data_IF_584599730210
#
_entry.id   IF_584599730210
#
_cell.length_a   1.000
_cell.length_b   1.000
_cell.length_c   1.000
_cell.angle_alpha   90.00
_cell.angle_beta   90.00
_cell.angle_gamma   90.00
#
_symmetry.space_group_name_H-M   'P 1'
#
loop_
_entity.id
_entity.type
_entity.pdbx_description
1 polymer ?
#
# COMPACT_ATOMS: atom_id res chain seq x y z
N UNK A 1 -27.38 0.66 -26.69
CA UNK A 1 -27.35 -0.24 -25.38
C UNK A 1 -26.32 -0.10 -24.49
N UNK A 2 -26.39 1.10 -23.49
CA UNK A 2 -25.27 1.60 -22.53
C UNK A 2 -25.18 -0.07 -22.07
N UNK A 3 -23.77 -0.33 -22.19
CA UNK A 3 -23.13 -1.77 -21.39
C UNK A 3 -22.87 -0.72 -19.97
N UNK A 4 -23.56 -1.48 -18.89
CA UNK A 4 -23.18 -1.25 -17.41
C UNK A 4 -21.69 -1.72 -17.40
N UNK A 5 -20.70 -0.65 -16.69
CA UNK A 5 -19.48 -0.56 -16.88
C UNK A 5 -19.61 -1.03 -15.01
N UNK A 6 -18.69 -2.17 -15.13
CA UNK A 6 -18.64 -2.91 -13.65
C UNK A 6 -17.26 -2.18 -13.50
N UNK A 7 -16.90 -1.84 -12.52
CA UNK A 7 -15.78 -1.00 -11.96
C UNK A 7 -14.41 -1.93 -11.26
N UNK A 8 -13.49 -2.01 -11.54
CA UNK A 8 -12.46 -3.41 -11.05
C UNK A 8 -12.62 -3.51 -9.73
N UNK A 9 -12.98 -5.27 -9.34
CA UNK A 9 -13.07 -5.33 -8.08
C UNK A 9 -11.77 -6.75 -7.63
N UNK A 10 -11.41 -6.27 -6.18
CA UNK A 10 -9.76 -7.71 -6.05
C UNK A 10 -10.42 -8.80 -6.69
N UNK A 11 -12.14 -9.35 -5.68
CA UNK A 11 -12.74 -10.98 -5.67
C UNK A 11 -12.74 -10.80 -7.25
N UNK A 12 -12.48 -10.41 -7.89
CA UNK A 12 -13.10 -10.83 -9.74
C UNK A 12 -11.01 -11.60 -10.13
N UNK A 13 -10.22 -11.35 -9.12
CA UNK A 13 -9.14 -11.56 -9.93
C UNK A 13 -8.70 -13.28 -9.01
N UNK A 14 -8.22 -14.03 -9.77
CA UNK A 14 -7.82 -15.40 -8.98
C UNK A 14 -7.04 -15.08 -7.91
N UNK A 15 -7.12 -16.02 -7.06
CA UNK A 15 -6.65 -15.94 -5.41
C UNK A 15 -5.69 -17.42 -5.14
N UNK A 16 -5.67 -18.07 -6.35
CA UNK A 16 -4.67 -19.37 -6.46
C UNK A 16 -3.89 -19.27 -7.65
N UNK A 17 -3.86 -18.54 -8.46
CA UNK A 17 -2.53 -18.95 -9.42
C UNK A 17 -1.92 -17.28 -9.85
N UNK A 18 -1.23 -17.62 -10.68
CA UNK A 18 -0.32 -16.48 -11.59
C UNK A 18 -1.33 -16.19 -12.43
N UNK A 19 -1.52 -14.50 -12.93
CA UNK A 19 -2.22 -13.69 -13.80
C UNK A 19 -1.47 -12.44 -14.19
N UNK A 20 -1.65 -12.44 -15.32
CA UNK A 20 -1.02 -11.30 -16.01
C UNK A 20 -2.15 -9.94 -16.11
N UNK A 21 -2.01 -8.89 -15.56
CA UNK A 21 -3.09 -7.38 -15.54
C UNK A 21 -2.60 -6.68 -16.22
N UNK A 22 -3.38 -6.16 -17.58
CA UNK A 22 -3.11 -4.68 -17.92
C UNK A 22 -3.89 -3.79 -17.98
N UNK A 23 -3.21 -2.78 -17.88
CA UNK A 23 -3.98 -1.79 -17.62
C UNK A 23 -4.33 -1.61 -16.22
N UNK A 24 -3.74 -1.47 -15.82
CA UNK A 24 -3.72 -1.16 -14.27
C UNK A 24 -2.71 0.06 -13.62
N UNK A 25 -3.28 1.19 -13.17
CA UNK A 25 -2.94 2.59 -12.28
C UNK A 25 -3.35 2.17 -10.95
N UNK A 26 -2.12 2.56 -10.00
CA UNK A 26 -1.94 2.76 -9.09
C UNK A 26 -3.56 3.28 -8.35
N UNK A 27 -3.93 4.35 -8.78
CA UNK A 27 -5.27 4.76 -8.36
C UNK A 27 -6.97 3.67 -8.56
N UNK A 28 -6.25 2.49 -9.13
CA UNK A 28 -7.30 1.74 -9.35
C UNK A 28 -7.16 0.69 -8.66
N UNK A 29 -6.06 0.30 -8.21
CA UNK A 29 -5.59 -0.54 -6.84
C UNK A 29 -6.56 -0.03 -5.74
N UNK A 30 -6.01 1.31 -5.14
CA UNK A 30 -6.20 1.44 -4.33
C UNK A 30 -8.08 1.89 -4.17
N UNK A 31 -8.73 2.17 -4.98
CA UNK A 31 -9.83 2.20 -5.39
C UNK A 31 -10.67 0.73 -4.68
N UNK A 32 -9.62 -0.25 -5.51
CA UNK A 32 -10.09 -1.90 -5.18
C UNK A 32 -9.82 -2.18 -4.47
N UNK A 33 -8.75 -2.05 -3.44
CA UNK A 33 -8.61 -2.59 -1.93
C UNK A 33 -9.59 -1.79 -1.38
N UNK A 34 -9.82 -0.63 -1.73
CA UNK A 34 -10.77 -0.10 -0.53
C UNK A 34 -12.48 -0.58 -0.93
N UNK A 35 -12.48 -0.68 -2.09
CA UNK A 35 -13.91 -1.48 -1.81
C UNK A 35 -14.02 -2.91 -1.72
N UNK A 36 -12.99 -3.35 -1.00
CA UNK A 36 -12.59 -5.12 -1.01
C UNK A 36 -13.52 -5.25 0.23
N UNK A 37 -14.22 -6.55 0.04
CA UNK A 37 -14.53 -7.28 0.90
C UNK A 37 -13.83 -7.86 1.71
N UNK A 38 -14.46 -8.13 3.05
CA UNK A 38 -13.32 -8.95 4.20
C UNK A 38 -12.67 -10.35 3.73
N UNK A 39 -13.61 -10.84 2.80
CA UNK A 39 -12.55 -12.26 2.29
C UNK A 39 -11.69 -11.95 0.99
N UNK A 40 -11.76 -10.34 0.65
CA UNK A 40 -10.27 -10.45 -0.44
C UNK A 40 -9.31 -10.92 0.23
N UNK A 41 -8.48 -10.96 -0.49
CA UNK A 41 -6.75 -11.09 -0.57
C UNK A 41 -5.91 -9.72 -0.34
N UNK A 42 -5.16 -9.86 1.12
CA UNK A 42 -4.26 -8.59 1.37
C UNK A 42 -3.54 -9.06 -0.02
N UNK A 43 -3.25 -7.54 -0.86
CA UNK A 43 -2.51 -7.07 -1.90
C UNK A 43 -1.18 -6.53 -1.32
N UNK A 44 -0.19 -7.25 -1.86
CA UNK A 44 1.07 -6.51 -1.54
C UNK A 44 1.53 -6.06 -2.93
N UNK A 45 2.08 -5.00 -3.03
CA UNK A 45 2.87 -4.28 -4.27
C UNK A 45 3.95 -4.37 -4.50
N UNK A 46 4.90 -4.83 -5.37
CA UNK A 46 6.37 -4.92 -5.46
C UNK A 46 7.03 -4.16 -6.61
N UNK A 47 7.81 -3.64 -6.72
CA UNK A 47 8.24 -3.27 -7.68
C UNK A 47 9.46 -4.93 -7.67
N UNK A 48 9.77 -5.80 -8.90
CA UNK A 48 10.18 -6.55 -8.63
C UNK A 48 12.26 -5.99 -9.50
N UNK A 49 12.89 -6.00 -8.68
CA UNK A 49 14.77 -6.54 -9.17
C UNK A 49 15.14 -7.16 -9.87
N UNK A 50 15.13 -7.38 -10.83
CA UNK A 50 15.73 -9.03 -11.73
C UNK A 50 16.59 -9.56 -11.55
N UNK A 51 16.71 -10.47 -11.01
CA UNK A 51 18.02 -11.38 -10.68
C UNK A 51 18.84 -12.24 -11.48
N UNK A 52 17.98 -11.89 -12.76
CA UNK A 52 18.78 -13.22 -13.96
C UNK A 52 17.99 -14.33 -13.75
N UNK A 53 18.35 -15.19 -12.45
CA UNK A 53 17.60 -15.96 -12.51
C UNK A 53 16.67 -16.42 -11.33
N UNK A 54 15.21 -17.48 -12.11
CA UNK A 54 14.42 -18.16 -11.18
C UNK A 54 14.71 -17.99 -9.68
N UNK A 55 16.00 -18.37 -9.14
CA UNK A 55 15.66 -19.25 -7.97
C UNK A 55 16.01 -17.56 -6.78
N UNK A 56 16.66 -16.78 -7.62
CA UNK A 56 17.51 -15.70 -7.44
C UNK A 56 16.40 -15.11 -6.65
N UNK A 57 15.39 -14.86 -8.29
CA UNK A 57 13.86 -14.05 -7.98
C UNK A 57 13.35 -14.13 -6.82
N UNK A 58 12.86 -15.40 -6.08
CA UNK A 58 12.17 -15.95 -5.59
C UNK A 58 12.92 -15.45 -4.12
N UNK A 59 14.50 -15.99 -3.84
CA UNK A 59 15.50 -15.63 -2.74
C UNK A 59 14.68 -14.25 -2.54
N UNK A 60 15.39 -13.28 -3.41
CA UNK A 60 14.51 -11.72 -3.44
C UNK A 60 13.14 -11.47 -3.08
N UNK A 61 12.47 -11.89 -3.44
CA UNK A 61 11.12 -12.48 -2.84
C UNK A 61 10.73 -12.40 -1.53
N UNK A 62 11.06 -13.53 -1.17
CA UNK A 62 10.78 -13.64 0.19
C UNK A 62 11.84 -12.96 1.25
N UNK A 63 13.13 -12.81 0.96
CA UNK A 63 13.54 -11.81 1.41
C UNK A 63 12.92 -10.26 2.10
N UNK A 64 12.34 -9.45 0.70
CA UNK A 64 11.26 -8.55 1.28
C UNK A 64 9.55 -8.66 1.93
N UNK A 65 9.59 -9.85 1.46
CA UNK A 65 8.30 -10.30 2.56
C UNK A 65 8.63 -10.47 3.63
N UNK A 66 9.50 -11.02 4.08
CA UNK A 66 10.53 -11.05 5.47
C UNK A 66 10.56 -9.36 6.22
N UNK A 67 11.24 -8.44 5.10
CA UNK A 67 11.17 -7.29 5.64
C UNK A 67 10.22 -6.85 5.74
N UNK A 68 8.98 -7.27 5.10
CA UNK A 68 7.67 -6.36 5.08
C UNK A 68 7.01 -6.78 6.59
N UNK A 69 7.05 -8.43 6.85
CA UNK A 69 6.82 -9.19 8.29
C UNK A 69 7.49 -8.37 9.21
N UNK A 70 8.56 -8.29 9.62
CA UNK A 70 9.46 -7.29 10.69
C UNK A 70 9.15 -5.76 10.54
N UNK A 71 8.16 -5.45 9.38
CA UNK A 71 7.94 -3.79 10.01
C UNK A 71 6.55 -3.72 10.11
N UNK A 72 5.69 -5.24 9.99
CA UNK A 72 4.48 -5.32 10.70
C UNK A 72 4.58 -6.07 11.90
N UNK A 73 5.72 -6.44 12.16
CA UNK A 73 5.32 -7.04 13.81
C UNK A 73 5.30 -5.74 14.47
N UNK A 74 4.41 -6.01 15.85
CA UNK A 74 3.99 -7.49 16.22
C UNK A 74 2.17 -7.52 15.93
N UNK A 75 1.93 -6.96 15.02
CA UNK A 75 0.18 -7.03 15.02
C UNK A 75 0.01 -8.07 14.21
N UNK A 76 0.91 -9.27 13.43
CA UNK A 76 0.72 -10.58 13.04
C UNK A 76 0.96 -11.96 14.36
N UNK A 77 1.55 -11.18 15.46
CA UNK A 77 1.89 -12.36 16.37
C UNK A 77 1.00 -11.76 17.96
N UNK A 78 -0.39 -11.65 17.70
CA UNK A 78 -1.14 -10.75 19.16
C UNK A 78 -0.50 -12.07 20.49
N UNK A 79 -0.41 -11.07 21.15
CA UNK A 79 0.12 -11.24 22.47
C UNK A 79 1.98 -10.66 22.90
N UNK A 80 2.44 -10.01 21.44
CA UNK A 80 3.86 -9.62 21.41
C UNK A 80 3.89 -8.18 21.61
N UNK A 81 2.35 -7.41 22.19
CA UNK A 81 2.08 -6.06 21.79
C UNK A 81 3.21 -5.16 22.98
N UNK A 82 3.18 -5.71 24.16
CA UNK A 82 3.95 -5.50 25.16
C UNK A 82 5.59 -5.47 25.16
N UNK A 83 6.04 -6.02 23.80
CA UNK A 83 7.49 -6.48 24.09
C UNK A 83 8.39 -5.16 23.13
N UNK A 84 8.95 -4.47 23.37
CA UNK A 84 9.17 -3.58 22.78
C UNK A 84 11.08 -3.50 22.50
N UNK A 85 11.89 -4.36 23.39
CA UNK A 85 12.96 -4.44 22.85
C UNK A 85 13.63 -5.87 23.26
N UNK A 86 14.17 -6.14 22.39
CA UNK A 86 14.92 -7.70 22.71
C UNK A 86 15.90 -8.07 23.44
N UNK A 87 15.91 -7.33 25.19
CA UNK A 87 16.94 -7.18 26.33
C UNK A 87 16.03 -8.54 26.79
N UNK A 88 16.52 -9.45 27.82
CA UNK A 88 16.58 -10.28 28.96
C UNK A 88 16.08 -11.48 28.18
N UNK A 89 14.76 -11.44 28.92
CA UNK A 89 13.64 -12.83 28.42
C UNK A 89 12.60 -12.77 27.41
N UNK A 90 12.96 -11.58 26.70
CA UNK A 90 11.63 -10.79 25.86
C UNK A 90 12.05 -11.82 24.33
N UNK A 91 13.33 -12.46 24.21
CA UNK A 91 13.08 -13.04 22.93
C UNK A 91 12.61 -14.45 23.33
N UNK A 92 12.58 -14.93 24.43
CA UNK A 92 12.20 -16.41 24.52
C UNK A 92 10.83 -16.12 24.88
N UNK A 93 10.16 -15.11 25.48
CA UNK A 93 8.92 -14.78 25.41
C UNK A 93 8.45 -14.74 23.86
N UNK A 94 8.68 -13.95 22.93
CA UNK A 94 7.95 -13.76 21.70
C UNK A 94 8.50 -15.01 21.16
N UNK A 95 9.23 -16.21 21.04
CA UNK A 95 9.40 -17.19 20.37
C UNK A 95 8.11 -18.52 21.19
N UNK A 96 7.96 -18.17 22.39
CA UNK A 96 6.87 -18.68 22.99
C UNK A 96 5.17 -18.82 22.25
N UNK A 97 5.15 -17.42 22.51
CA UNK A 97 3.80 -16.93 21.60
C UNK A 97 3.91 -17.03 20.33
N UNK A 98 5.19 -17.34 19.49
CA UNK A 98 5.11 -17.88 17.98
C UNK A 98 4.49 -19.27 17.97
N UNK A 99 5.15 -20.07 18.79
CA UNK A 99 5.23 -21.03 18.94
C UNK A 99 3.73 -21.64 19.26
N UNK A 100 2.89 -20.93 20.12
CA UNK A 100 1.67 -20.80 20.78
C UNK A 100 0.67 -20.46 19.37
N UNK A 101 1.06 -19.41 19.06
CA UNK A 101 0.13 -19.17 17.27
C UNK A 101 0.43 -20.00 16.27
N UNK A 102 1.76 -20.42 16.18
CA UNK A 102 2.41 -21.69 15.07
C UNK A 102 0.89 -22.74 15.21
N UNK A 103 0.70 -23.49 16.29
CA UNK A 103 -0.25 -24.13 16.62
C UNK A 103 -1.77 -24.15 16.37
N UNK A 104 -2.33 -22.80 16.67
CA UNK A 104 -3.21 -22.65 15.99
C UNK A 104 -3.32 -22.21 14.83
N UNK A 105 -3.10 -22.07 13.86
CA UNK A 105 -2.81 -21.28 12.88
C UNK A 105 -2.22 -22.34 11.60
N UNK A 106 -1.65 -23.99 11.84
CA UNK A 106 -1.19 -24.55 11.42
C UNK A 106 -0.11 -24.29 10.85
N UNK A 107 1.17 -23.21 11.03
CA UNK A 107 2.28 -22.95 10.93
C UNK A 107 3.68 -24.04 11.20
N UNK A 108 4.44 -23.46 10.09
CA UNK A 108 5.71 -24.30 11.25
C UNK A 108 6.08 -23.73 12.28
N UNK A 109 5.98 -24.01 13.18
CA UNK A 109 6.53 -23.19 14.51
C UNK A 109 7.91 -22.89 14.49
N UNK A 110 8.73 -23.75 14.28
CA UNK A 110 10.33 -22.88 14.34
C UNK A 110 10.86 -21.72 12.83
N UNK A 111 9.89 -21.46 11.76
CA UNK A 111 9.50 -20.67 10.98
C UNK A 111 9.52 -19.26 11.76
N UNK A 112 7.92 -19.80 12.29
CA UNK A 112 7.43 -18.54 13.08
C UNK A 112 8.16 -17.83 14.18
N UNK A 113 8.65 -18.60 14.88
CA UNK A 113 9.64 -18.07 16.37
C UNK A 113 10.97 -17.62 15.59
N UNK A 114 11.16 -18.07 14.62
CA UNK A 114 12.43 -17.36 14.24
C UNK A 114 12.43 -15.96 13.39
N UNK A 115 11.08 -15.72 12.65
CA UNK A 115 11.16 -14.57 12.06
C UNK A 115 10.23 -13.67 13.70
N UNK A 116 10.06 -13.98 14.17
CA UNK A 116 9.18 -12.98 15.11
C UNK A 116 10.09 -12.39 16.50
N UNK A 117 11.46 -13.64 16.84
CA UNK A 117 12.90 -13.36 17.28
C UNK A 117 13.21 -12.04 16.46
N UNK A 118 13.83 -12.46 15.24
CA UNK A 118 14.29 -11.84 14.03
C UNK A 118 13.65 -10.15 13.82
N UNK A 119 12.31 -10.18 14.20
CA UNK A 119 11.68 -9.00 13.80
C UNK A 119 12.20 -8.10 14.65
N UNK A 120 12.07 -8.57 16.27
CA UNK A 120 11.95 -8.07 17.66
C UNK A 120 13.55 -7.51 17.87
N UNK A 121 14.74 -8.31 17.41
CA UNK A 121 15.88 -7.91 17.01
C UNK A 121 16.56 -6.99 16.61
N UNK A 122 15.05 -6.66 15.15
CA UNK A 122 15.84 -5.73 14.10
C UNK A 122 16.97 -6.11 13.50
N UNK A 123 16.93 -7.77 12.67
CA UNK A 123 17.96 -8.37 12.37
C UNK A 123 17.53 -8.38 11.07
N UNK A 124 18.36 -8.26 9.71
CA UNK A 124 18.55 -8.96 7.95
C UNK A 124 17.57 -10.17 8.22
N UNK A 125 17.77 -11.07 6.83
CA UNK A 125 16.46 -11.72 6.42
C UNK A 125 17.14 -12.66 7.72
N UNK A 126 16.15 -13.50 8.60
CA UNK A 126 17.25 -14.20 9.49
C UNK A 126 16.08 -15.91 9.39
N UNK A 127 15.02 -15.62 8.40
CA UNK A 127 14.58 -17.15 8.32
C UNK A 127 15.44 -18.00 7.11
N UNK A 128 16.08 -17.20 6.39
CA UNK A 128 16.85 -18.31 5.27
C UNK A 128 17.20 -19.41 5.36
N UNK A 129 17.35 -19.75 6.90
CA UNK A 129 18.00 -21.16 7.44
C UNK A 129 16.88 -22.22 7.11
N UNK A 130 15.34 -21.39 6.72
CA UNK A 130 14.22 -22.58 6.31
C UNK A 130 14.26 -22.96 5.20
N UNK A 131 13.72 -23.95 4.49
CA UNK A 131 13.55 -24.18 2.84
C UNK A 131 12.60 -23.21 2.37
N UNK A 132 13.21 -22.37 1.42
CA UNK A 132 12.10 -21.73 1.08
C UNK A 132 10.75 -21.93 0.96
N UNK A 133 10.34 -22.69 0.48
CA UNK A 133 8.58 -23.24 0.45
C UNK A 133 8.19 -22.93 1.97
N UNK A 134 9.31 -23.16 3.32
CA UNK A 134 8.17 -22.90 4.65
C UNK A 134 8.66 -21.50 4.63
N UNK A 135 8.92 -20.44 4.02
CA UNK A 135 9.07 -19.23 3.96
C UNK A 135 8.28 -18.76 3.44
N UNK A 136 7.80 -19.12 2.24
CA UNK A 136 6.54 -19.00 1.14
C UNK A 136 5.21 -18.75 1.49
N UNK A 137 5.07 -20.05 2.08
CA UNK A 137 4.06 -20.20 2.79
C UNK A 137 3.22 -19.34 4.06
N UNK A 138 4.86 -19.50 4.80
CA UNK A 138 4.85 -18.82 5.90
C UNK A 138 4.89 -17.21 6.26
N UNK A 139 5.44 -16.46 5.19
CA UNK A 139 5.28 -15.07 5.21
C UNK A 139 4.20 -14.75 4.75
N UNK A 140 3.44 -15.38 3.50
CA UNK A 140 2.32 -15.41 2.92
C UNK A 140 1.18 -15.43 3.88
N UNK A 141 1.17 -16.45 4.93
CA UNK A 141 0.04 -16.42 6.05
C UNK A 141 0.13 -15.17 6.97
N UNK A 142 1.62 -15.02 7.55
CA UNK A 142 2.08 -14.08 8.32
C UNK A 142 1.53 -12.36 7.49
N UNK A 143 1.75 -12.00 6.36
CA UNK A 143 1.21 -10.99 5.62
C UNK A 143 -0.14 -10.69 5.34
N UNK A 144 -1.11 -11.70 5.29
CA UNK A 144 -2.74 -11.84 5.03
C UNK A 144 -2.96 -11.31 6.16
N UNK A 145 -2.43 -12.30 7.27
CA UNK A 145 -3.08 -12.06 8.95
C UNK A 145 -3.00 -10.65 9.41
N UNK A 146 -1.65 -10.24 8.93
CA UNK A 146 -1.43 -8.56 9.26
C UNK A 146 -2.76 -7.57 8.87
N UNK A 147 -3.04 -7.74 8.02
CA UNK A 147 -4.04 -6.92 6.95
C UNK A 147 -5.71 -7.86 7.22
N UNK A 148 -5.90 -9.06 8.15
CA UNK A 148 -7.13 -9.39 8.97
C UNK A 148 -7.55 -9.86 7.29
N UNK A 149 -6.79 -10.92 6.39
CA UNK A 149 -7.06 -11.17 4.95
C UNK A 149 -6.83 -13.00 5.17
N UNK A 150 -8.14 -13.50 4.73
CA UNK A 150 -7.61 -15.00 4.63
C UNK A 150 -6.65 -15.36 3.58
N UNK A 151 -6.05 -14.52 2.57
CA UNK A 151 -5.05 -14.60 2.06
C UNK A 151 -4.27 -13.74 1.42
N UNK A 152 -2.94 -14.13 0.50
CA UNK A 152 -1.97 -12.88 0.49
C UNK A 152 -1.99 -12.93 -1.13
N UNK A 153 -2.07 -11.57 -1.73
CA UNK A 153 -1.96 -11.65 -3.40
C UNK A 153 -0.61 -10.52 -3.70
N UNK A 154 0.25 -11.34 -4.17
CA UNK A 154 1.60 -10.37 -4.62
C UNK A 154 1.75 -9.87 -5.75
N UNK A 155 0.97 -8.13 -6.29
CA UNK A 155 1.34 -7.81 -7.23
C UNK A 155 2.88 -7.42 -7.55
N UNK A 156 2.77 -8.12 -8.25
CA UNK A 156 4.41 -7.79 -8.82
C UNK A 156 4.81 -6.66 -10.24
N UNK A 157 5.50 -5.88 -10.19
CA UNK A 157 5.76 -4.63 -10.91
C UNK A 157 7.24 -5.04 -11.36
N UNK A 158 7.10 -5.04 -12.54
CA UNK A 158 8.62 -5.77 -13.52
C UNK A 158 9.01 -4.60 -14.13
N UNK A 159 10.60 -4.21 -14.22
CA UNK A 159 11.01 -3.12 -14.85
C UNK A 159 10.35 -3.01 -16.46
N UNK A 160 10.13 -1.95 -16.99
CA UNK A 160 9.91 -1.57 -18.28
C UNK A 160 10.49 -2.27 -19.47
N UNK A 161 11.51 -2.01 -19.46
CA UNK A 161 12.51 -2.89 -20.59
C UNK A 161 13.11 -4.30 -20.51
N UNK A 162 11.74 -5.07 -19.84
CA UNK A 162 11.88 -6.47 -19.39
C UNK A 162 12.38 -7.08 -20.61
N UNK A 163 13.55 -8.56 -20.47
CA UNK A 163 14.13 -8.80 -21.54
C UNK A 163 13.44 -10.04 -21.65
N UNK A 164 13.24 -10.98 -22.78
CA UNK A 164 12.95 -12.21 -22.51
C UNK A 164 13.12 -13.28 -21.95
N UNK A 165 14.83 -13.71 -21.23
CA UNK A 165 14.80 -13.79 -20.42
C UNK A 165 14.54 -13.62 -18.84
N UNK A 166 14.88 -12.85 -18.26
CA UNK A 166 14.13 -11.64 -17.63
C UNK A 166 12.67 -12.21 -17.49
N UNK A 167 11.56 -12.01 -17.99
CA UNK A 167 10.65 -11.92 -18.11
C UNK A 167 10.14 -14.08 -18.06
N UNK A 168 10.50 -14.71 -18.61
CA UNK A 168 10.55 -15.97 -18.43
C UNK A 168 11.07 -16.42 -16.97
N UNK A 169 12.33 -15.90 -16.47
CA UNK A 169 12.39 -15.94 -14.56
C UNK A 169 11.48 -15.29 -13.89
N UNK A 170 11.24 -14.31 -14.30
CA UNK A 170 9.71 -13.76 -13.29
C UNK A 170 8.89 -14.51 -13.04
N UNK A 171 8.14 -15.18 -14.41
CA UNK A 171 6.77 -15.89 -14.73
C UNK A 171 7.27 -17.11 -13.23
N UNK A 172 8.13 -18.12 -13.84
CA UNK A 172 8.85 -19.31 -13.02
C UNK A 172 8.47 -18.93 -11.90
N UNK A 173 9.21 -17.99 -11.66
CA UNK A 173 9.60 -17.58 -9.64
C UNK A 173 8.10 -17.70 -9.15
N UNK A 174 7.05 -16.41 -10.31
CA UNK A 174 5.53 -16.32 -9.51
C UNK A 174 5.07 -17.39 -9.69
N UNK A 175 5.17 -18.57 -10.33
CA UNK A 175 4.63 -20.23 -10.67
C UNK A 175 4.91 -20.78 -9.39
N UNK A 176 6.39 -20.79 -8.98
CA UNK A 176 7.31 -21.31 -8.00
C UNK A 176 6.41 -20.66 -6.70
N UNK A 177 6.24 -19.70 -6.47
CA UNK A 177 5.31 -18.36 -5.37
C UNK A 177 4.22 -19.17 -5.29
N UNK A 178 3.59 -19.20 -6.44
CA UNK A 178 2.54 -20.01 -5.78
C UNK A 178 1.71 -21.57 -5.79
N UNK A 179 2.83 -22.22 -6.22
CA UNK A 179 2.50 -23.78 -6.25
C UNK A 179 3.34 -23.80 -4.64
N UNK A 180 3.86 -23.16 -4.01
CA UNK A 180 4.53 -23.65 -2.69
C UNK A 180 4.29 -22.47 -1.85
N UNK A 181 3.45 -20.95 -1.99
CA UNK A 181 3.40 -20.34 -1.22
C UNK A 181 2.00 -20.15 -0.49
N UNK A 182 0.62 -20.44 -1.07
CA UNK A 182 -0.59 -20.96 -0.99
C UNK A 182 -1.04 -19.02 -1.51
N UNK A 183 -0.67 -18.66 -2.08
CA UNK A 183 -0.78 -16.82 -2.19
C UNK A 183 -0.90 -16.75 -4.14
N UNK A 184 -1.83 -16.05 -4.39
CA UNK A 184 -1.74 -15.41 -5.78
C UNK A 184 -0.69 -14.69 -6.25
N UNK A 185 -0.23 -14.62 -7.42
CA UNK A 185 1.00 -14.08 -7.64
C UNK A 185 0.17 -12.92 -9.25
N UNK A 186 -0.04 -12.05 -8.81
CA UNK A 186 -0.23 -11.07 -10.48
C UNK A 186 0.97 -9.95 -10.84
N UNK A 187 0.87 -10.10 -12.31
CA UNK A 187 1.89 -9.84 -12.67
C UNK A 187 1.76 -8.41 -13.37
N UNK A 188 1.67 -6.99 -13.09
CA UNK A 188 1.76 -5.97 -13.97
C UNK A 188 2.55 -5.14 -14.78
N UNK A 189 2.26 -5.42 -15.77
CA UNK A 189 3.15 -5.01 -17.07
C UNK A 189 2.32 -4.63 -18.51
N UNK A 190 2.66 -3.62 -19.22
CA UNK A 190 1.74 -3.02 -20.23
C UNK A 190 2.22 -4.37 -21.48
N UNK A 191 3.89 -4.51 -21.70
CA UNK A 191 4.14 -6.26 -22.56
C UNK A 191 5.20 -6.95 -21.52
N UNK A 192 4.56 -8.12 -21.61
CA UNK A 192 5.68 -9.30 -21.18
C UNK A 192 6.42 -9.73 -22.91
N UNK A 193 6.99 -9.39 -22.68
CA UNK A 193 7.75 -10.83 -23.90
C UNK A 193 7.88 -12.40 -24.13
N UNK A 194 7.19 -12.38 -24.92
CA UNK A 194 7.17 -13.68 -25.45
C UNK A 194 6.01 -14.89 -24.41
N UNK A 195 5.53 -14.26 -23.64
CA UNK A 195 4.76 -15.26 -22.56
C UNK A 195 2.90 -14.96 -22.72
N UNK A 196 2.72 -15.49 -24.52
CA UNK A 196 1.16 -15.53 -24.67
C UNK A 196 -0.16 -16.38 -24.00
N UNK A 197 0.72 -17.13 -23.16
CA UNK A 197 0.36 -18.78 -22.37
C UNK A 197 -0.46 -18.44 -21.15
N UNK A 198 -0.16 -17.04 -20.86
CA UNK A 198 -0.40 -16.65 -18.97
C UNK A 198 -1.89 -16.23 -19.36
N UNK A 199 -3.00 -16.63 -18.64
CA UNK A 199 -4.27 -16.00 -18.32
C UNK A 199 -4.05 -14.55 -18.22
N UNK A 200 -4.47 -13.62 -19.04
CA UNK A 200 -4.27 -12.80 -19.30
C UNK A 200 -5.75 -11.97 -18.50
N UNK A 201 -5.64 -10.77 -17.89
CA UNK A 201 -6.76 -10.22 -17.09
C UNK A 201 -6.90 -8.48 -17.31
N UNK A 202 -7.86 -8.24 -18.33
CA UNK A 202 -7.66 -6.69 -18.79
C UNK A 202 -8.46 -6.12 -17.67
N UNK A 203 -8.24 -5.38 -17.44
CA UNK A 203 -8.88 -3.81 -16.60
C UNK A 203 -9.83 -3.52 -17.21
N UNK A 204 -11.01 -3.36 -17.07
CA UNK A 204 -11.96 -2.30 -17.91
C UNK A 204 -11.68 -1.02 -17.28
N UNK A 205 -11.06 -0.01 -17.97
CA UNK A 205 -10.45 1.86 -17.93
C UNK A 205 -12.54 2.01 -18.32
N UNK A 206 -12.71 3.19 -17.50
CA UNK A 206 -13.20 4.57 -17.93
C UNK A 206 -12.41 5.34 -18.99
N UNK A 207 -13.14 5.17 -20.35
CA UNK A 207 -12.93 5.62 -21.11
C UNK A 207 -12.74 7.45 -20.56
N UNK A 208 -11.46 8.11 -20.34
CA UNK A 208 -11.09 9.31 -20.18
C UNK A 208 -11.53 10.01 -21.55
N UNK A 209 -12.86 10.48 -21.27
CA UNK A 209 -13.22 11.86 -22.57
C UNK A 209 -12.15 12.37 -23.10
N UNK A 210 -11.53 12.22 -24.42
CA UNK A 210 -10.26 12.94 -24.96
C UNK A 210 -10.68 14.55 -24.58
N UNK A 211 -9.42 15.02 -24.24
CA UNK A 211 -9.87 16.47 -24.11
C UNK A 211 -9.81 17.21 -25.36
N UNK A 212 -11.24 17.80 -25.71
CA UNK A 212 -11.20 18.44 -26.65
C UNK A 212 -10.33 19.25 -27.36
N UNK A 213 -9.20 18.92 -28.01
CA UNK A 213 -8.60 20.30 -28.19
C UNK A 213 -9.55 21.28 -29.25
N UNK A 214 -9.65 21.91 -27.78
CA UNK A 214 -10.37 23.96 -29.01
C UNK A 214 -9.01 24.04 -29.69
N UNK A 215 -8.48 24.25 -30.75
CA UNK A 215 -7.84 24.97 -31.99
C UNK A 215 -8.66 26.46 -31.82
N UNK A 216 -7.78 27.28 -31.74
CA UNK A 216 -8.28 28.38 -31.70
C UNK A 216 -7.17 29.65 -31.87
N UNK A 217 -6.23 30.02 -32.82
CA UNK A 217 -6.11 31.26 -33.03
C UNK A 217 -4.87 31.73 -32.80
N UNK A 218 -3.65 31.65 -32.93
CA UNK A 218 -3.01 32.78 -33.03
C UNK A 218 -3.04 34.17 -33.23
N UNK A 219 -1.71 34.92 -32.75
CA UNK A 219 -1.10 36.07 -33.42
C UNK A 219 -0.15 36.23 -32.57
N UNK A 220 1.41 36.64 -33.78
CA UNK A 220 1.89 37.49 -33.53
C UNK A 220 3.72 37.41 -33.02
N UNK A 221 4.50 36.88 -33.80
CA UNK A 221 5.89 36.95 -33.39
C UNK A 221 6.46 38.54 -33.79
N UNK A 222 7.75 38.69 -32.87
CA UNK A 222 9.43 39.46 -33.63
C UNK A 222 10.11 38.62 -32.33
N UNK A 223 11.04 38.47 -32.61
CA UNK A 223 12.05 38.25 -33.24
C UNK A 223 13.91 37.89 -33.00
N UNK A 224 13.78 37.97 -34.20
CA UNK A 224 15.48 36.91 -34.16
C UNK A 224 16.60 36.86 -33.10
N UNK A 225 17.55 35.76 -33.15
CA UNK A 225 18.62 35.70 -32.91
C UNK A 225 19.10 34.18 -32.35
N UNK A 226 19.79 33.57 -33.49
CA UNK A 226 20.30 32.06 -33.47
C UNK A 226 22.23 32.42 -32.91
N UNK A 227 23.03 30.85 -33.17
CA UNK A 227 22.61 29.86 -31.87
C UNK A 227 23.93 29.53 -31.42
N UNK A 228 23.89 29.26 -30.03
CA UNK A 228 24.98 28.90 -29.03
C UNK A 228 25.05 27.70 -28.36
N UNK A 229 26.03 26.61 -29.00
CA UNK A 229 26.15 25.39 -27.93
C UNK A 229 25.64 23.99 -27.25
N UNK A 230 25.34 23.20 -27.95
CA UNK A 230 24.78 22.04 -27.37
C UNK A 230 25.68 21.75 -26.24
N UNK A 231 25.28 21.98 -24.80
CA UNK A 231 25.94 20.98 -23.76
C UNK A 231 25.02 20.25 -23.16
N UNK A 232 25.78 18.89 -23.04
CA UNK A 232 25.34 17.80 -22.52
C UNK A 232 24.30 17.59 -21.78
N UNK A 233 22.88 17.49 -21.39
CA UNK A 233 22.27 17.99 -20.72
C UNK A 233 22.64 16.20 -19.30
N UNK A 234 22.65 16.75 -18.53
CA UNK A 234 23.14 15.68 -17.52
C UNK A 234 22.03 14.42 -17.51
N UNK A 235 22.24 13.36 -17.36
CA UNK A 235 21.78 12.16 -17.44
C UNK A 235 20.93 12.24 -16.18
N UNK A 236 19.26 12.30 -16.27
CA UNK A 236 18.79 11.68 -15.59
C UNK A 236 18.89 10.87 -14.58
N UNK A 237 19.21 10.94 -13.32
CA UNK A 237 19.67 9.60 -13.00
C UNK A 237 18.10 9.28 -11.79
N UNK A 238 17.75 8.38 -13.02
CA UNK A 238 16.01 7.47 -12.37
C UNK A 238 16.39 7.68 -9.94
N UNK A 239 15.85 8.22 -9.77
CA UNK A 239 15.78 8.30 -8.69
C UNK A 239 14.84 7.14 -8.22
N UNK A 240 15.25 6.45 -7.27
CA UNK A 240 15.02 4.60 -6.91
C UNK A 240 13.36 5.50 -5.81
N UNK A 241 12.39 5.37 -6.55
CA UNK A 241 11.05 5.87 -5.86
C UNK A 241 11.32 4.31 -4.77
N UNK A 242 11.23 4.88 -3.33
CA UNK A 242 10.58 4.32 -2.04
C UNK A 242 9.46 3.75 -2.13
N UNK A 243 9.36 2.05 -1.34
CA UNK A 243 8.47 1.23 -1.17
C UNK A 243 6.96 2.47 -0.76
N UNK A 244 5.60 1.91 -1.73
CA UNK A 244 4.48 2.53 -1.44
C UNK A 244 3.98 2.03 -0.43
N UNK A 245 3.25 2.82 0.86
CA UNK A 245 2.86 2.52 1.62
C UNK A 245 1.71 1.76 1.86
N UNK A 246 1.12 0.33 2.34
CA UNK A 246 -0.25 -0.32 1.44
C UNK A 246 -1.33 -0.69 3.19
N UNK A 247 -2.20 0.14 3.12
CA UNK A 247 -3.34 0.43 4.02
C UNK A 247 -4.33 -0.36 3.80
N UNK A 248 -5.37 -1.14 4.78
CA UNK A 248 -6.35 -1.46 4.91
C UNK A 248 -7.77 -0.93 5.31
N UNK A 249 -8.87 -0.48 4.33
CA UNK A 249 -10.04 0.01 5.05
C UNK A 249 -10.30 -0.18 6.43
N UNK A 250 -10.59 0.71 7.16
CA UNK A 250 -11.21 0.57 8.46
C UNK A 250 -10.04 0.33 9.95
N UNK A 251 -8.62 0.60 9.42
CA UNK A 251 -7.59 0.17 10.12
C UNK A 251 -6.39 1.40 9.92
N UNK A 252 -5.85 1.64 11.15
CA UNK A 252 -4.63 2.23 10.69
C UNK A 252 -3.77 1.56 10.24
N UNK A 253 -2.36 2.34 9.07
CA UNK A 253 -1.25 1.09 8.89
C UNK A 253 -0.72 0.82 9.56
N UNK A 254 -0.28 -0.46 9.66
CA UNK A 254 0.05 -1.29 10.60
C UNK A 254 2.10 -0.82 10.78
N UNK A 255 2.29 -0.21 9.90
CA UNK A 255 3.73 0.57 9.65
C UNK A 255 4.52 1.29 10.51
N UNK A 256 2.81 2.49 10.79
CA UNK A 256 2.50 3.85 10.32
C UNK A 256 2.48 3.68 12.14
N UNK A 257 3.74 4.19 12.91
CA UNK A 257 3.96 4.12 14.25
C UNK A 257 2.89 5.39 14.49
N UNK A 258 2.99 6.68 13.99
CA UNK A 258 1.81 7.57 14.27
C UNK A 258 0.23 7.34 13.96
N UNK A 259 0.06 6.51 13.20
CA UNK A 259 -1.27 6.71 12.63
C UNK A 259 -1.65 5.37 13.71
N UNK A 260 -0.80 4.54 13.98
CA UNK A 260 -1.13 2.70 15.40
C UNK A 260 -1.07 4.12 16.59
N UNK A 261 -0.27 4.82 17.01
CA UNK A 261 -0.47 5.35 18.37
C UNK A 261 -1.47 6.06 18.78
N UNK A 262 -1.90 7.08 17.39
CA UNK A 262 -3.09 7.84 17.37
C UNK A 262 -4.41 7.11 17.51
N UNK A 263 -4.38 6.35 17.05
CA UNK A 263 -5.91 4.98 16.86
C UNK A 263 -6.19 4.62 18.55
N UNK A 264 -4.65 3.92 18.78
CA UNK A 264 -4.83 3.47 20.29
C UNK A 264 -5.49 4.73 21.22
N UNK A 265 -5.06 6.02 21.41
CA UNK A 265 -5.50 7.07 22.22
C UNK A 265 -6.74 7.61 21.69
N UNK A 266 -6.92 7.64 20.62
CA UNK A 266 -8.50 7.66 19.79
C UNK A 266 -9.66 6.52 20.13
N UNK A 267 -9.40 5.27 20.36
CA UNK A 267 -10.20 4.42 20.84
C UNK A 267 -11.14 4.36 22.36
N UNK A 268 -10.05 4.77 23.49
CA UNK A 268 -10.53 5.40 24.74
C UNK A 268 -11.48 6.77 24.58
N UNK A 269 -11.74 7.48 23.88
CA UNK A 269 -11.92 8.90 23.49
C UNK A 269 -13.69 8.44 23.24
N UNK A 270 -14.87 8.55 23.67
CA UNK A 270 -16.11 9.07 23.42
C UNK A 270 -16.11 9.94 22.28
N UNK A 271 -15.46 11.11 22.26
CA UNK A 271 -15.84 11.49 21.32
C UNK A 271 -15.18 11.49 19.54
N UNK A 272 -14.20 10.67 20.13
CA UNK A 272 -13.69 10.31 18.94
C UNK A 272 -14.00 9.13 17.91
N UNK A 273 -15.65 9.09 18.43
CA UNK A 273 -16.47 7.82 17.92
C UNK A 273 -17.06 8.11 16.44
N UNK A 274 -16.95 6.98 15.33
CA UNK A 274 -17.57 7.31 14.04
C UNK A 274 -16.61 7.58 12.65
N UNK A 275 -14.94 7.44 13.09
CA UNK A 275 -13.95 7.34 12.89
C UNK A 275 -13.63 6.27 11.91
N UNK A 276 -13.73 6.36 10.17
CA UNK A 276 -12.85 5.43 10.05
C UNK A 276 -11.36 5.76 9.55
N UNK A 277 -10.28 4.55 9.21
CA UNK A 277 -9.17 4.65 8.80
C UNK A 277 -9.05 4.45 7.14
N UNK A 278 -8.36 5.06 6.74
CA UNK A 278 -7.83 4.78 5.20
C UNK A 278 -9.11 4.46 4.19
N UNK A 279 -9.99 5.51 4.36
CA UNK A 279 -11.20 6.02 3.55
C UNK A 279 -11.55 6.44 2.32
N UNK A 280 -12.15 6.03 1.65
CA UNK A 280 -12.18 6.63 0.17
C UNK A 280 -13.07 7.78 0.58
N UNK A 281 -13.34 8.75 -0.07
CA UNK A 281 -13.91 10.10 0.02
C UNK A 281 -14.20 10.02 -1.61
N UNK A 282 -15.48 10.20 -2.13
CA UNK A 282 -15.90 10.67 -3.60
C UNK A 282 -16.98 11.89 -3.39
N UNK A 283 -16.13 13.09 -3.59
CA UNK A 283 -16.50 14.36 -2.58
C UNK A 283 -17.80 14.64 -4.10
N UNK A 284 -17.36 14.40 -5.36
CA UNK A 284 -18.73 14.61 -6.49
C UNK A 284 -18.70 13.40 -7.34
N UNK A 285 -19.67 13.50 -8.08
CA UNK A 285 -19.48 12.45 -9.62
C UNK A 285 -18.49 12.50 -10.81
N UNK A 286 -18.05 13.76 -10.79
CA UNK A 286 -17.09 13.91 -11.39
C UNK A 286 -15.87 14.46 -10.97
N UNK A 287 -15.34 14.25 -9.80
CA UNK A 287 -14.43 14.25 -9.11
C UNK A 287 -13.64 12.72 -8.66
N UNK A 288 -12.29 12.37 -8.91
CA UNK A 288 -11.70 10.99 -8.58
C UNK A 288 -11.59 10.89 -7.42
N UNK A 289 -12.06 9.61 -6.66
CA UNK A 289 -12.07 9.88 -5.12
C UNK A 289 -10.70 9.36 -4.62
N UNK A 290 -10.66 10.33 -3.40
CA UNK A 290 -9.33 10.43 -2.48
C UNK A 290 -9.41 9.37 -1.43
N UNK A 291 -8.19 9.12 -1.46
CA UNK A 291 -7.83 8.18 -0.41
C UNK A 291 -7.30 8.89 0.68
N UNK A 292 -8.08 9.11 2.03
CA UNK A 292 -7.40 9.75 3.30
C UNK A 292 -6.99 8.59 4.41
N UNK A 293 -6.16 9.40 5.06
CA UNK A 293 -5.97 8.49 6.35
C UNK A 293 -6.71 8.21 7.35
N UNK A 294 -7.85 8.91 7.84
CA UNK A 294 -8.70 9.25 8.63
C UNK A 294 -10.49 10.42 8.74
N UNK A 295 -10.96 9.20 8.44
CA UNK A 295 -12.43 10.21 8.01
C UNK A 295 -13.20 10.02 9.12
N UNK A 296 -14.21 11.49 9.74
CA UNK A 296 -15.20 11.38 10.45
C UNK A 296 -16.26 11.86 9.32
N UNK A 297 -16.82 11.43 8.74
CA UNK A 297 -18.21 10.84 7.50
C UNK A 297 -19.03 11.96 7.79
N UNK A 298 -20.00 11.96 8.86
CA UNK A 298 -21.12 13.42 9.32
C UNK A 298 -20.39 14.35 9.53
N UNK A 299 -19.24 14.81 10.31
CA UNK A 299 -18.79 15.87 10.38
C UNK A 299 -17.94 16.49 9.51
N UNK A 300 -17.59 15.64 8.21
CA UNK A 300 -16.95 16.23 7.09
C UNK A 300 -15.28 16.20 7.41
N UNK A 301 -14.86 16.02 8.27
CA UNK A 301 -13.33 16.03 8.83
C UNK A 301 -12.81 15.08 8.42
N UNK A 302 -11.31 15.21 7.35
CA UNK A 302 -10.49 14.22 7.21
C UNK A 302 -9.40 14.62 7.68
N UNK A 303 -8.67 13.82 8.62
CA UNK A 303 -7.11 13.92 8.69
C UNK A 303 -6.12 13.20 7.91
N UNK A 304 -5.14 13.83 7.79
CA UNK A 304 -3.83 13.14 7.17
C UNK A 304 -2.52 13.03 8.02
N UNK A 305 -1.85 12.20 8.30
CA UNK A 305 -0.65 12.12 9.05
C UNK A 305 0.47 11.87 8.22
N UNK A 306 1.00 13.10 7.42
CA UNK A 306 2.22 13.35 6.73
C UNK A 306 3.37 12.66 7.11
N UNK A 307 3.90 11.64 6.70
CA UNK A 307 5.31 11.44 7.12
C UNK A 307 6.44 12.60 6.33
N UNK A 308 7.33 12.64 6.57
CA UNK A 308 8.84 13.19 6.00
C UNK A 308 8.71 12.29 4.80
N UNK A 309 8.10 13.07 3.83
CA UNK A 309 8.43 13.06 2.30
C UNK A 309 8.84 14.09 1.55
N UNK A 310 10.43 14.43 1.22
CA UNK A 310 11.26 15.00 0.33
C UNK A 310 9.87 15.11 -0.91
N UNK A 311 8.64 15.88 -0.73
CA UNK A 311 7.93 15.68 -1.83
C UNK A 311 8.52 16.61 -3.19
N UNK A 312 8.61 16.00 -4.33
CA UNK A 312 9.22 16.33 -5.55
C UNK A 312 8.59 17.83 -6.01
N UNK A 313 8.38 18.76 -7.04
CA UNK A 313 7.44 20.12 -6.81
C UNK A 313 6.31 19.63 -7.85
N UNK A 314 6.29 18.24 -8.51
CA UNK A 314 5.20 17.74 -9.22
C UNK A 314 3.89 17.20 -8.40
N UNK A 315 4.57 16.34 -7.30
CA UNK A 315 3.68 16.04 -6.18
C UNK A 315 3.08 17.06 -5.49
N UNK A 316 3.66 18.31 -5.27
CA UNK A 316 3.01 19.30 -4.38
C UNK A 316 1.47 19.72 -5.16
N UNK A 317 1.84 20.36 -6.69
CA UNK A 317 0.59 20.40 -7.22
C UNK A 317 -0.75 19.72 -7.34
N UNK A 318 -0.39 18.43 -7.55
CA UNK A 318 -1.74 17.76 -7.31
C UNK A 318 -1.83 16.94 -5.82
N UNK A 319 -1.56 17.19 -4.76
CA UNK A 319 -1.70 17.16 -3.54
C UNK A 319 -2.48 18.55 -3.24
N UNK A 320 -1.70 19.62 -3.47
CA UNK A 320 -2.62 21.25 -3.31
C UNK A 320 -3.87 21.26 -4.26
N UNK A 321 -4.25 20.15 -5.36
CA UNK A 321 -5.42 20.38 -6.30
C UNK A 321 -6.32 19.54 -5.57
N UNK A 322 -5.63 18.44 -4.98
CA UNK A 322 -6.71 17.21 -4.20
C UNK A 322 -7.47 17.94 -3.04
N UNK A 323 -6.53 18.87 -2.12
CA UNK A 323 -6.79 19.81 -1.32
C UNK A 323 -8.38 20.60 -1.15
N UNK A 324 -7.85 21.16 -2.46
CA UNK A 324 -8.92 22.43 -2.67
C UNK A 324 -10.29 21.66 -3.09
N UNK A 325 -10.03 20.69 -4.03
CA UNK A 325 -11.36 19.51 -4.33
C UNK A 325 -11.94 19.30 -2.99
N UNK A 326 -11.37 18.60 -2.00
CA UNK A 326 -12.43 17.97 -0.81
C UNK A 326 -13.00 19.53 -0.01
N UNK A 327 -12.05 20.36 -0.35
CA UNK A 327 -12.54 21.77 0.49
C UNK A 327 -14.03 22.60 0.04
N UNK A 328 -13.80 21.91 -1.30
CA UNK A 328 -15.21 22.73 -2.08
C UNK A 328 -16.24 21.77 -1.66
N UNK A 329 -16.09 20.60 -1.65
CA UNK A 329 -17.22 19.50 -1.66
C UNK A 329 -17.58 19.49 0.21
N UNK A 330 -17.10 20.35 1.07
CA UNK A 330 -17.37 20.54 2.63
C UNK A 330 -16.35 19.44 3.92
N UNK A 331 -15.65 19.10 2.75
CA UNK A 331 -14.62 18.79 3.70
C UNK A 331 -13.83 19.40 3.95
N UNK A 332 -13.28 19.33 5.67
CA UNK A 332 -12.07 20.24 6.31
C UNK A 332 -11.36 18.89 6.54
N UNK A 333 -9.99 19.55 5.82
CA UNK A 333 -8.57 18.57 5.66
C UNK A 333 -7.51 18.95 7.09
N UNK A 334 -7.20 18.17 7.98
CA UNK A 334 -6.40 18.57 9.13
C UNK A 334 -5.38 17.68 8.43
N UNK A 335 -4.04 18.37 8.75
CA UNK A 335 -3.03 17.53 8.55
C UNK A 335 -2.03 17.69 9.95
N UNK A 336 -1.56 16.60 10.20
CA UNK A 336 -0.26 16.49 11.27
C UNK A 336 1.06 15.64 11.00
N UNK A 337 2.13 15.49 10.92
CA UNK A 337 2.76 15.27 11.23
C UNK A 337 3.40 14.45 11.87
N UNK A 338 3.92 13.49 11.21
CA UNK A 338 4.59 11.87 12.24
C UNK A 338 5.44 12.18 13.86
N UNK A 339 5.74 13.83 13.85
CA UNK A 339 6.47 14.23 15.04
C UNK A 339 5.50 14.82 15.94
N UNK A 340 4.70 15.50 15.49
CA UNK A 340 3.43 15.78 15.99
C UNK A 340 2.96 15.03 16.60
N UNK A 341 2.13 14.06 16.07
CA UNK A 341 1.09 12.96 16.58
C UNK A 341 2.12 11.73 17.58
N UNK A 342 3.42 11.74 17.56
CA UNK A 342 4.42 11.09 18.51
C UNK A 342 4.44 11.88 19.61
N UNK A 343 5.27 13.32 19.26
CA UNK A 343 5.80 13.67 20.53
C UNK A 343 4.85 15.03 21.12
N UNK A 344 3.59 15.66 20.80
CA UNK A 344 2.56 16.26 20.68
C UNK A 344 1.09 16.09 20.87
N UNK A 345 0.80 14.92 20.96
CA UNK A 345 -0.03 13.70 20.81
C UNK A 345 -1.55 14.73 21.52
N UNK A 346 -1.37 15.02 22.45
CA UNK A 346 -2.20 15.58 23.38
C UNK A 346 -2.82 16.77 22.54
N UNK A 347 -1.83 17.89 22.46
CA UNK A 347 -2.50 19.26 21.29
C UNK A 347 -3.11 18.65 20.13
N UNK A 348 -2.66 18.00 19.21
CA UNK A 348 -3.54 17.13 18.25
C UNK A 348 -4.90 16.89 18.50
N UNK A 349 -5.21 15.84 19.53
CA UNK A 349 -6.38 15.80 20.13
C UNK A 349 -7.13 16.41 20.32
N UNK A 350 -6.61 17.93 21.31
CA UNK A 350 -7.48 19.00 21.79
C UNK A 350 -7.60 19.63 20.58
N UNK A 351 -6.77 19.84 19.42
CA UNK A 351 -7.60 20.55 18.26
C UNK A 351 -8.76 20.01 17.66
N UNK A 352 -8.19 18.48 17.38
CA UNK A 352 -9.50 17.79 16.43
C UNK A 352 -10.57 18.02 17.60
N UNK A 353 -10.77 17.71 18.59
CA UNK A 353 -11.92 17.42 19.21
C UNK A 353 -12.96 18.69 19.37
N UNK A 354 -11.80 19.76 19.43
CA UNK A 354 -12.56 21.07 19.49
C UNK A 354 -12.43 21.38 18.10
N UNK A 355 -12.44 21.19 17.10
CA UNK A 355 -13.20 20.72 15.45
C UNK A 355 -14.37 20.56 15.39
N UNK A 356 -14.12 19.12 15.67
CA UNK A 356 -15.43 18.16 15.40
C UNK A 356 -16.60 18.49 16.60
N UNK A 357 -16.33 18.96 17.47
CA UNK A 357 -17.20 19.19 18.56
C UNK A 357 -18.34 20.43 17.86
N UNK A 358 -17.35 21.75 16.94
CA UNK A 358 -18.00 22.70 16.15
C UNK A 358 -18.44 22.28 15.21
N UNK A 359 -18.07 21.56 14.44
CA UNK A 359 -18.99 21.07 13.07
C UNK A 359 -20.22 20.40 13.59
N UNK A 360 -20.25 19.35 14.89
CA UNK A 360 -21.43 18.78 15.63
C UNK A 360 -22.33 20.28 16.00
N UNK A 361 -21.57 21.07 16.80
CA UNK A 361 -23.03 21.92 16.77
C UNK A 361 -23.62 22.78 15.79
N UNK A 362 -22.81 23.02 14.77
CA UNK A 362 -23.54 23.37 13.57
C UNK A 362 -24.29 23.01 12.60
N UNK A 363 -24.32 21.63 12.31
CA UNK A 363 -24.82 20.56 12.32
C UNK A 363 -26.40 20.69 12.74
N UNK A 364 -26.36 20.34 13.85
CA UNK A 364 -28.11 20.85 14.93
C UNK A 364 -28.15 21.83 15.10
N UNK A 365 -28.46 23.22 13.95
CA UNK A 365 -28.99 24.32 14.30
C UNK A 365 -29.46 24.52 12.98
N UNK A 366 -29.79 23.62 11.97
CA UNK A 366 -30.60 23.44 11.08
C UNK A 366 -31.52 22.27 10.92
#
# INVERSE_FOLDING_TARGET
MLGAMVPFSLSELPTDRVVWIKCFHSDDLDRAVADAPPDAPAVIVRRTALTGSPSATVDSILDEMEGLAGQLFPVWLPGAEGIATAAGAALTAVRAIAFAQAADTAQYGNFLADLAAGALAGRGPCTRRHPPEVRASGLAQVLASSFGRPVCALLLQPPNDLDEPGALALVQAAQWLVDHGRLAVWIHAESLPSIDWLPEFTVARPVRDASVSVSGSEPFQAGAAEPIGERPRPRRESSAGKPRRLSVVGKPHPTSRAEVAFEAVLADRPWAAGRAWNHTVRPGPLVNPVRVDLLWKRERCIVEIDGDDHRTAGKYAEDRRRDVMLQLNGYAVLRFTNTQVLDDIENVLALLQQFLANRRRAGKGT
#
